data_IF_915520045013
#
_entry.id   IF_915520045013
#
_cell.length_a   1.000
_cell.length_b   1.000
_cell.length_c   1.000
_cell.angle_alpha   90.00
_cell.angle_beta   90.00
_cell.angle_gamma   90.00
#
_symmetry.space_group_name_H-M   'P 1'
#
loop_
_entity.id
_entity.type
_entity.pdbx_description
1 polymer ?
#
# COMPACT_ATOMS: atom_id res chain seq x y z
N UNK A 1 -36.23 8.86 -13.40
CA UNK A 1 -35.16 8.47 -13.80
C UNK A 1 -34.23 9.37 -13.18
N UNK A 2 -33.56 9.43 -12.00
CA UNK A 2 -33.31 10.68 -11.13
C UNK A 2 -31.52 10.37 -11.32
N UNK A 3 -31.30 11.87 -11.49
CA UNK A 3 -29.98 12.36 -11.53
C UNK A 3 -29.12 12.15 -10.44
N UNK A 4 -28.01 11.81 -10.06
CA UNK A 4 -27.50 12.25 -9.27
C UNK A 4 -26.40 13.10 -8.93
N UNK A 5 -26.19 13.81 -8.80
CA UNK A 5 -25.44 15.00 -8.38
C UNK A 5 -23.71 14.53 -8.04
N UNK A 6 -22.78 14.43 -8.92
CA UNK A 6 -21.94 13.98 -8.55
C UNK A 6 -20.69 15.24 -7.79
N UNK A 7 -20.56 15.96 -6.99
CA UNK A 7 -19.51 16.92 -5.83
C UNK A 7 -18.61 16.71 -5.87
N UNK A 8 -17.79 17.73 -7.22
CA UNK A 8 -16.63 18.52 -6.37
C UNK A 8 -15.46 17.39 -6.11
N UNK A 9 -14.42 17.36 -7.39
CA UNK A 9 -13.19 17.18 -7.46
C UNK A 9 -12.56 18.27 -7.84
N UNK A 10 -11.81 18.88 -6.68
CA UNK A 10 -11.12 19.62 -5.98
C UNK A 10 -9.79 19.36 -6.97
N UNK A 11 -9.85 20.54 -7.94
CA UNK A 11 -7.99 21.12 -9.13
C UNK A 11 -7.38 20.10 -8.45
N UNK A 12 -6.68 19.45 -9.31
CA UNK A 12 -5.43 19.19 -9.66
C UNK A 12 -4.36 20.24 -10.13
N UNK A 13 -3.84 20.66 -9.66
CA UNK A 13 -2.43 22.15 -10.11
C UNK A 13 -1.61 21.55 -11.07
N UNK A 14 -2.44 20.93 -12.23
CA UNK A 14 -1.26 20.83 -13.45
C UNK A 14 -0.44 22.01 -13.54
N UNK A 15 0.92 21.20 -13.73
CA UNK A 15 2.27 22.43 -13.93
C UNK A 15 1.83 22.60 -15.67
N UNK A 16 1.20 23.45 -16.24
CA UNK A 16 1.12 23.91 -17.88
C UNK A 16 3.10 24.45 -18.05
N UNK A 17 3.13 23.31 -18.58
CA UNK A 17 4.20 23.58 -19.38
C UNK A 17 4.00 23.65 -21.00
N UNK A 18 4.37 24.79 -21.22
CA UNK A 18 4.16 25.94 -22.41
C UNK A 18 5.07 25.01 -23.58
N UNK A 19 3.77 24.39 -24.67
CA UNK A 19 4.26 23.64 -25.72
C UNK A 19 5.91 24.10 -26.39
N UNK A 20 6.35 25.15 -26.27
CA UNK A 20 7.34 26.01 -27.21
C UNK A 20 9.08 25.17 -26.46
N UNK A 21 8.68 24.22 -26.13
CA UNK A 21 10.35 23.92 -25.79
C UNK A 21 10.62 22.32 -25.70
N UNK A 22 10.63 21.78 -27.09
CA UNK A 22 10.93 20.39 -27.76
C UNK A 22 12.00 19.74 -27.64
N UNK A 23 12.52 19.25 -26.90
CA UNK A 23 13.53 18.78 -26.50
C UNK A 23 15.03 19.35 -26.26
N UNK A 24 15.54 19.25 -24.96
CA UNK A 24 16.56 19.26 -24.60
C UNK A 24 17.05 18.75 -22.68
N UNK A 25 17.57 17.42 -23.45
CA UNK A 25 17.56 16.52 -21.93
C UNK A 25 17.98 17.18 -20.65
N UNK A 26 17.02 16.66 -19.70
CA UNK A 26 16.98 16.87 -18.02
C UNK A 26 18.63 16.17 -18.05
N UNK A 27 19.30 17.11 -16.84
CA UNK A 27 20.35 16.51 -15.84
C UNK A 27 19.14 16.11 -14.78
N UNK A 28 18.77 14.32 -14.92
CA UNK A 28 18.66 13.66 -13.97
C UNK A 28 19.80 14.21 -13.05
N UNK A 29 20.25 14.86 -11.48
CA UNK A 29 21.16 14.51 -10.88
C UNK A 29 20.51 13.30 -10.02
N UNK A 30 20.70 12.00 -10.03
CA UNK A 30 20.46 10.92 -9.24
C UNK A 30 21.64 11.25 -7.48
N UNK A 31 20.91 12.18 -6.77
CA UNK A 31 21.03 12.10 -5.45
C UNK A 31 20.49 10.50 -4.69
N UNK A 32 20.99 9.81 -5.05
CA UNK A 32 20.93 8.32 -3.67
C UNK A 32 20.59 8.95 -2.41
N UNK A 33 19.63 8.95 -1.72
CA UNK A 33 19.39 8.48 -0.48
C UNK A 33 17.75 8.72 -0.74
N UNK A 34 16.75 8.94 -1.14
CA UNK A 34 15.43 9.24 -1.03
C UNK A 34 15.06 8.17 -1.60
N UNK A 35 15.00 6.85 -1.87
CA UNK A 35 14.70 5.59 -2.65
C UNK A 35 12.92 5.71 -3.39
N UNK A 36 12.45 6.75 -2.83
CA UNK A 36 10.73 7.07 -2.93
C UNK A 36 10.34 8.08 -3.97
N UNK A 37 11.52 9.04 -4.06
CA UNK A 37 11.72 10.65 -4.58
C UNK A 37 12.29 10.37 -5.83
N UNK A 38 12.28 10.96 -6.87
CA UNK A 38 12.74 11.25 -8.26
C UNK A 38 12.96 12.83 -8.32
N UNK A 39 14.04 13.48 -7.83
CA UNK A 39 14.40 14.83 -7.64
C UNK A 39 14.38 15.11 -9.58
N UNK A 40 14.01 16.10 -9.84
CA UNK A 40 14.09 17.32 -11.00
C UNK A 40 15.12 18.67 -10.65
N UNK A 41 15.90 18.98 -10.96
CA UNK A 41 16.28 19.88 -10.97
C UNK A 41 15.81 20.86 -12.27
N UNK A 42 15.88 22.09 -11.56
CA UNK A 42 15.29 23.24 -12.77
C UNK A 42 16.94 23.60 -13.55
N UNK A 43 16.53 23.54 -14.88
CA UNK A 43 17.70 23.68 -15.77
C UNK A 43 18.32 25.20 -15.73
N UNK A 44 17.46 26.09 -15.33
CA UNK A 44 18.22 27.39 -15.01
C UNK A 44 19.08 27.64 -13.42
N UNK A 45 20.26 27.66 -13.73
CA UNK A 45 20.97 27.67 -12.80
C UNK A 45 21.20 29.01 -11.65
N UNK A 46 20.32 29.79 -12.08
CA UNK A 46 19.63 30.97 -11.04
C UNK A 46 18.27 30.81 -10.46
N UNK A 47 17.53 29.57 -10.24
CA UNK A 47 16.59 29.05 -9.64
C UNK A 47 17.11 28.28 -8.49
N UNK A 48 17.89 27.25 -9.50
CA UNK A 48 18.10 25.74 -8.31
C UNK A 48 16.69 25.20 -7.94
N UNK A 49 15.58 25.66 -8.23
CA UNK A 49 14.58 24.83 -7.75
C UNK A 49 14.52 23.04 -7.93
N UNK A 50 14.67 22.35 -6.67
CA UNK A 50 14.09 20.65 -7.35
C UNK A 50 13.00 20.62 -7.03
N UNK A 51 12.40 19.71 -8.15
CA UNK A 51 11.10 19.18 -7.98
C UNK A 51 11.31 17.99 -7.37
N UNK A 52 10.16 17.33 -6.34
CA UNK A 52 10.54 15.99 -5.75
C UNK A 52 9.11 15.35 -6.27
N UNK A 53 9.68 14.33 -7.13
CA UNK A 53 8.66 13.80 -7.91
C UNK A 53 7.88 12.25 -6.88
N UNK A 54 7.13 12.13 -6.09
CA UNK A 54 7.11 10.43 -5.94
C UNK A 54 7.03 9.79 -6.82
N UNK A 55 8.04 8.72 -6.83
CA UNK A 55 8.19 7.52 -7.40
C UNK A 55 6.67 5.89 -6.89
N UNK A 56 6.50 5.55 -5.93
CA UNK A 56 6.06 5.07 -5.56
C UNK A 56 4.06 5.65 -5.26
N UNK A 57 3.61 4.28 -5.12
CA UNK A 57 1.71 4.46 -4.61
C UNK A 57 2.16 4.58 -3.26
N UNK A 58 0.79 5.90 -2.96
CA UNK A 58 0.82 5.97 -1.52
C UNK A 58 -0.74 6.32 -0.81
N UNK A 59 -0.51 5.63 0.01
CA UNK A 59 -1.97 5.64 1.10
C UNK A 59 -1.91 7.20 1.99
N UNK A 60 -2.27 8.40 1.71
CA UNK A 60 -2.12 9.48 2.57
C UNK A 60 -0.54 9.85 2.51
N UNK A 61 0.04 9.54 3.71
CA UNK A 61 1.28 10.40 3.88
C UNK A 61 2.02 8.67 3.84
N UNK A 62 1.54 7.55 3.29
CA UNK A 62 2.27 6.08 3.76
C UNK A 62 2.55 5.81 2.47
N UNK A 63 3.72 4.87 2.53
CA UNK A 63 3.96 4.54 0.94
C UNK A 63 3.64 2.97 1.29
N UNK A 64 2.98 2.89 -0.20
CA UNK A 64 1.92 0.98 -0.18
C UNK A 64 3.23 -0.27 0.13
N UNK A 65 4.74 0.35 0.02
CA UNK A 65 5.45 -0.58 -0.18
C UNK A 65 5.69 -0.82 1.50
N UNK A 66 5.88 0.23 2.76
CA UNK A 66 5.58 -0.70 3.81
C UNK A 66 4.57 -1.33 4.33
N UNK A 67 3.31 -1.27 3.82
CA UNK A 67 1.78 -2.24 4.52
C UNK A 67 2.29 -3.32 3.14
N UNK A 68 2.99 -3.61 2.07
CA UNK A 68 3.09 -4.92 1.76
C UNK A 68 4.02 -5.75 2.65
N UNK A 69 5.36 -4.99 2.77
CA UNK A 69 6.16 -5.79 3.81
C UNK A 69 5.59 -6.41 4.97
N UNK A 70 4.83 -5.97 5.56
CA UNK A 70 3.94 -5.99 6.70
C UNK A 70 3.47 -7.24 6.35
N UNK A 71 2.40 -7.20 5.39
CA UNK A 71 1.76 -8.23 4.74
C UNK A 71 3.04 -9.51 4.41
N UNK A 72 3.82 -9.46 4.15
CA UNK A 72 4.55 -10.40 3.36
C UNK A 72 5.32 -11.09 5.16
N UNK A 73 5.84 -10.36 6.03
CA UNK A 73 6.28 -10.47 7.25
C UNK A 73 5.19 -11.45 8.32
N UNK A 74 3.80 -11.08 7.79
CA UNK A 74 2.58 -11.76 8.90
C UNK A 74 2.10 -13.10 7.60
N UNK A 75 2.43 -13.03 6.55
CA UNK A 75 2.02 -14.35 5.69
C UNK A 75 3.69 -15.30 6.11
N UNK A 76 4.90 -15.06 5.68
CA UNK A 76 5.75 -15.63 6.24
C UNK A 76 6.10 -15.61 7.48
N UNK A 77 5.37 -15.48 8.46
CA UNK A 77 5.10 -15.53 9.95
C UNK A 77 6.89 -15.37 10.35
N UNK A 78 7.08 -14.11 10.26
CA UNK A 78 8.41 -13.22 10.25
C UNK A 78 7.95 -12.52 10.86
N UNK A 79 8.94 -12.44 12.34
CA UNK A 79 9.10 -10.70 13.00
C UNK A 79 10.06 -10.06 12.36
N UNK A 80 9.49 -9.01 12.83
CA UNK A 80 10.08 -7.53 12.90
C UNK A 80 11.74 -7.53 12.92
N UNK A 81 12.44 -8.00 13.87
CA UNK A 81 14.17 -8.68 14.34
C UNK A 81 14.38 -9.61 13.60
N UNK A 82 13.70 -10.52 12.89
CA UNK A 82 14.14 -11.75 12.07
C UNK A 82 14.15 -10.97 10.45
N UNK A 83 13.38 -10.36 10.45
CA UNK A 83 13.60 -9.85 8.78
C UNK A 83 14.50 -8.94 8.72
N UNK A 84 14.66 -7.64 10.15
CA UNK A 84 16.20 -7.15 10.30
C UNK A 84 17.31 -7.86 10.05
N UNK A 85 17.70 -8.91 10.58
CA UNK A 85 18.93 -9.77 11.06
C UNK A 85 19.34 -10.58 9.44
N UNK A 86 17.58 -11.17 8.69
CA UNK A 86 18.24 -11.38 7.44
C UNK A 86 18.80 -10.30 6.84
N UNK A 87 18.05 -9.20 6.67
CA UNK A 87 18.12 -8.00 5.36
C UNK A 87 20.17 -7.65 6.05
N UNK A 88 20.42 -7.85 7.24
CA UNK A 88 21.39 -7.45 7.59
C UNK A 88 22.78 -8.46 7.10
N UNK A 89 22.38 -9.91 6.60
CA UNK A 89 23.46 -10.80 6.22
C UNK A 89 23.52 -10.25 4.74
N UNK A 90 22.57 -9.92 3.87
CA UNK A 90 22.38 -9.47 3.28
C UNK A 90 23.35 -8.14 2.43
N UNK A 91 23.72 -7.49 3.91
CA UNK A 91 24.10 -5.80 3.81
C UNK A 91 23.04 -4.90 3.26
N UNK A 92 21.81 -5.25 3.48
CA UNK A 92 20.94 -4.43 3.10
C UNK A 92 20.38 -3.86 4.35
N UNK A 93 20.27 -2.19 4.04
CA UNK A 93 19.78 -1.84 5.80
C UNK A 93 18.69 -2.13 6.29
N UNK A 94 18.42 -2.21 7.63
CA UNK A 94 17.32 -2.55 8.21
C UNK A 94 16.08 -1.49 8.12
N UNK A 95 15.06 -1.55 8.16
CA UNK A 95 14.03 -0.66 8.76
C UNK A 95 13.37 -0.26 9.57
N UNK A 96 13.16 0.42 9.94
CA UNK A 96 12.95 1.57 11.45
C UNK A 96 11.58 0.11 11.62
N UNK A 97 11.64 0.35 13.20
CA UNK A 97 10.79 -0.84 13.84
C UNK A 97 9.18 -0.07 14.08
N UNK A 98 9.56 1.02 14.54
CA UNK A 98 7.94 2.11 14.76
C UNK A 98 7.57 1.96 13.67
N UNK A 99 8.08 2.45 12.51
CA UNK A 99 7.07 2.00 11.11
C UNK A 99 6.54 1.00 10.39
N UNK A 100 7.28 -0.46 10.75
CA UNK A 100 6.87 -1.77 10.90
C UNK A 100 5.75 -2.18 11.31
N UNK A 101 6.44 -2.09 12.91
CA UNK A 101 5.02 -2.18 14.13
C UNK A 101 3.64 -1.46 13.88
N UNK A 102 3.63 -0.13 13.45
CA UNK A 102 2.66 0.33 13.08
C UNK A 102 1.68 -0.40 11.81
N UNK A 103 2.51 -1.04 11.18
CA UNK A 103 2.07 -1.25 9.25
C UNK A 103 1.65 -3.02 9.80
N UNK A 104 2.37 -3.53 10.76
CA UNK A 104 1.91 -5.08 11.11
C UNK A 104 0.47 -4.84 11.85
N UNK A 105 0.49 -3.92 13.11
CA UNK A 105 -0.71 -4.05 13.30
C UNK A 105 -2.00 -3.61 12.16
N UNK A 106 -1.57 -2.60 11.63
CA UNK A 106 -2.67 -2.46 10.43
C UNK A 106 -3.09 -3.69 10.07
N UNK A 107 -2.14 -4.19 9.07
CA UNK A 107 -2.42 -5.46 8.57
C UNK A 107 -3.16 -6.63 9.36
N UNK A 108 -2.97 -6.76 10.82
CA UNK A 108 -2.62 -7.71 11.30
C UNK A 108 -4.39 -8.07 11.85
N UNK A 109 -5.03 -6.48 11.75
CA UNK A 109 -6.35 -6.50 12.12
C UNK A 109 -6.98 -6.51 10.90
N UNK A 110 -6.73 -6.54 9.59
CA UNK A 110 -7.19 -7.18 8.42
C UNK A 110 -7.33 -8.10 7.88
N UNK A 111 -6.32 -8.88 8.64
CA UNK A 111 -6.05 -10.53 8.39
C UNK A 111 -6.76 -11.34 9.68
N UNK A 112 -7.18 -10.50 10.24
CA UNK A 112 -7.90 -11.30 11.74
C UNK A 112 -9.58 -11.10 11.26
N UNK A 113 -9.57 -10.37 10.72
CA UNK A 113 -11.67 -9.83 10.11
C UNK A 113 -11.49 -10.66 8.82
N UNK A 114 -10.79 -10.83 8.10
CA UNK A 114 -10.51 -11.79 6.92
C UNK A 114 -10.91 -13.30 7.57
N UNK A 115 -10.14 -14.21 8.33
CA UNK A 115 -9.99 -14.94 9.16
C UNK A 115 -11.17 -15.56 9.64
N UNK A 116 -11.91 -14.46 10.53
CA UNK A 116 -12.78 -14.12 10.91
C UNK A 116 -14.31 -14.62 10.05
N UNK A 117 -14.40 -13.62 8.75
CA UNK A 117 -15.29 -14.30 8.07
C UNK A 117 -15.14 -14.90 7.18
N UNK A 118 -14.11 -15.89 6.99
CA UNK A 118 -13.51 -17.06 6.52
C UNK A 118 -14.00 -17.98 7.44
N UNK A 119 -13.85 -17.88 8.54
CA UNK A 119 -14.68 -19.59 9.82
C UNK A 119 -16.41 -19.17 9.72
N UNK A 120 -16.74 -18.10 9.41
CA UNK A 120 -18.13 -17.94 9.52
C UNK A 120 -18.63 -18.38 8.59
N UNK A 121 -18.16 -18.55 7.44
CA UNK A 121 -18.80 -19.10 5.63
C UNK A 121 -18.63 -20.25 6.00
N UNK A 122 -17.30 -20.45 5.87
CA UNK A 122 -17.38 -22.31 6.95
C UNK A 122 -18.89 -22.97 7.38
N UNK A 123 -18.39 -22.27 8.62
CA UNK A 123 -19.47 -22.41 9.61
C UNK A 123 -20.91 -23.34 9.32
N UNK A 124 -21.10 -21.99 8.36
CA UNK A 124 -22.87 -21.46 7.83
C UNK A 124 -23.32 -22.54 6.84
N UNK A 125 -21.81 -23.13 6.26
CA UNK A 125 -22.02 -24.64 4.88
C UNK A 125 -22.00 -25.72 5.81
N UNK A 126 -21.03 -25.70 6.91
CA UNK A 126 -21.66 -27.18 7.33
C UNK A 126 -22.81 -27.21 8.50
N UNK A 127 -23.24 -26.20 8.70
CA UNK A 127 -24.54 -26.27 9.29
C UNK A 127 -25.97 -26.95 8.15
N UNK A 128 -25.86 -25.89 7.23
CA UNK A 128 -26.41 -26.40 5.96
C UNK A 128 -26.47 -27.41 5.69
N UNK A 129 -25.20 -28.48 5.29
CA UNK A 129 -25.07 -29.61 5.14
C UNK A 129 -25.57 -30.68 6.32
N UNK A 130 -25.37 -30.47 7.51
CA UNK A 130 -26.23 -31.35 8.74
C UNK A 130 -27.73 -31.23 8.16
N UNK A 131 -28.15 -29.69 8.23
CA UNK A 131 -29.66 -29.36 7.72
C UNK A 131 -30.32 -30.61 6.91
N UNK A 132 -29.87 -30.68 5.90
CA UNK A 132 -30.04 -31.54 4.73
C UNK A 132 -30.57 -33.36 4.98
N UNK A 133 -29.87 -33.58 5.99
CA UNK A 133 -29.52 -35.28 6.61
C UNK A 133 -30.64 -35.44 7.60
N UNK A 134 -31.41 -34.13 8.21
CA UNK A 134 -31.72 -34.48 9.48
C UNK A 134 -33.38 -35.17 8.98
N UNK A 135 -33.70 -36.08 9.20
CA UNK A 135 -35.73 -36.05 8.82
C UNK A 135 -36.33 -35.83 8.95
N UNK A 136 -37.17 -35.23 8.34
CA UNK A 136 -37.87 -34.25 8.79
C UNK A 136 -38.91 -35.39 9.26
N UNK A 137 -39.59 -34.84 10.41
CA UNK A 137 -40.21 -35.50 10.94
C UNK A 137 -41.92 -35.10 10.67
N UNK A 138 -42.15 -35.82 9.60
CA UNK A 138 -43.90 -35.30 9.08
C UNK A 138 -44.60 -35.66 10.90
N UNK A 139 -45.16 -34.35 10.92
CA UNK A 139 -46.41 -34.63 12.15
C UNK A 139 -47.55 -34.64 11.47
N UNK A 140 -48.20 -35.46 12.17
CA UNK A 140 -49.68 -35.84 11.06
C UNK A 140 -50.52 -35.00 11.09
#
# INVERSE_FOLDING_TARGET
MTRIHNHGFKSKRYLKVSESQHARWTKASTYCNDHNYFRVQCFNTSCMHVNSVPTGKRHDRVWDVNSKLATALVHSGLGERQANSFLSELNIPAFSYKLVSARLREVGNVVEEVAKESTNEALEKELAAVEQYVPKNNKN
#
